data_IF_936379165562
#
_entry.id   IF_936379165562
#
_cell.length_a   1.000
_cell.length_b   1.000
_cell.length_c   1.000
_cell.angle_alpha   90.00
_cell.angle_beta   90.00
_cell.angle_gamma   90.00
#
_symmetry.space_group_name_H-M   'P 1'
#
loop_
_entity.id
_entity.type
_entity.pdbx_description
1 polymer ?
#
# COMPACT_ATOMS: atom_id res chain seq x y z
N UNK A 1 -10.01 -25.84 13.53
CA UNK A 1 -9.32 -24.90 14.12
C UNK A 1 -8.76 -25.67 15.32
N UNK A 2 -7.89 -26.69 14.58
CA UNK A 2 -7.21 -27.74 15.50
C UNK A 2 -6.38 -26.94 16.63
N UNK A 3 -6.63 -26.80 17.61
CA UNK A 3 -5.71 -26.60 19.01
C UNK A 3 -4.61 -26.40 18.92
N UNK A 4 -3.37 -24.85 19.28
CA UNK A 4 -2.20 -24.41 18.93
C UNK A 4 -1.65 -25.49 19.75
N UNK A 5 -0.88 -26.32 19.11
CA UNK A 5 0.46 -26.96 19.51
C UNK A 5 1.51 -25.61 19.65
N UNK A 6 1.90 -25.43 20.60
CA UNK A 6 2.88 -24.45 21.03
C UNK A 6 4.29 -24.71 20.22
N UNK A 7 3.69 -24.09 18.91
CA UNK A 7 5.17 -24.30 18.15
C UNK A 7 6.17 -23.82 18.70
N UNK A 8 7.69 -24.47 18.52
CA UNK A 8 8.89 -23.82 19.67
C UNK A 8 9.58 -23.37 17.72
N UNK A 9 9.49 -21.77 17.98
CA UNK A 9 10.24 -21.19 16.71
C UNK A 9 11.53 -21.57 17.42
N UNK A 10 12.67 -21.39 16.50
CA UNK A 10 13.97 -21.17 16.40
C UNK A 10 14.48 -19.63 16.66
N UNK A 11 13.84 -18.72 16.20
CA UNK A 11 14.12 -17.32 16.53
C UNK A 11 12.61 -16.78 16.95
N UNK A 12 12.10 -15.93 17.51
CA UNK A 12 10.67 -15.03 17.77
C UNK A 12 9.80 -14.81 17.05
N UNK A 13 9.29 -14.86 16.31
CA UNK A 13 8.51 -14.72 15.42
C UNK A 13 8.27 -12.79 15.38
N UNK A 14 8.59 -11.96 14.58
CA UNK A 14 8.30 -10.65 14.98
C UNK A 14 6.85 -10.18 13.76
N UNK A 15 5.68 -9.91 14.54
CA UNK A 15 4.79 -9.45 13.89
C UNK A 15 5.08 -8.30 14.46
N UNK A 16 4.82 -7.48 12.56
CA UNK A 16 4.08 -5.89 12.36
C UNK A 16 3.59 -5.49 13.27
N UNK A 17 2.81 -4.46 13.74
CA UNK A 17 1.17 -4.00 14.17
C UNK A 17 1.68 -2.42 13.65
N UNK A 18 0.34 -2.27 13.27
CA UNK A 18 0.78 -0.71 13.12
C UNK A 18 -0.65 0.02 14.30
N UNK A 19 -0.22 1.04 14.61
CA UNK A 19 -0.83 2.23 15.59
C UNK A 19 -2.38 2.59 15.07
N UNK A 20 -3.68 2.00 15.46
CA UNK A 20 -4.90 2.77 15.26
C UNK A 20 -5.07 3.81 16.13
N UNK A 21 -6.14 4.52 15.36
CA UNK A 21 -6.13 5.67 16.31
C UNK A 21 -7.20 5.73 17.26
N UNK A 22 -6.92 6.45 18.45
CA UNK A 22 -7.46 5.96 19.90
C UNK A 22 -8.34 4.54 20.14
N UNK A 23 -6.83 3.88 19.59
CA UNK A 23 -6.77 2.84 20.02
C UNK A 23 -5.25 2.44 20.53
N UNK A 24 -5.59 1.57 21.87
CA UNK A 24 -4.62 1.43 22.38
C UNK A 24 -4.09 -0.46 21.66
N UNK A 25 -4.65 -0.75 20.94
CA UNK A 25 -4.41 -2.00 19.93
C UNK A 25 -4.00 -1.61 18.79
N UNK A 26 -2.94 -2.87 18.38
CA UNK A 26 -2.19 -2.77 17.14
C UNK A 26 -3.11 -3.84 15.95
N UNK A 27 -3.23 -3.30 14.77
CA UNK A 27 -3.30 -4.08 13.45
C UNK A 27 -2.34 -5.07 13.41
N UNK A 28 -2.56 -6.05 12.76
CA UNK A 28 -1.72 -7.02 12.72
C UNK A 28 -1.15 -7.11 11.07
N UNK A 29 -0.20 -6.76 10.53
CA UNK A 29 0.48 -6.76 9.17
C UNK A 29 0.80 -8.42 8.63
N UNK A 30 -0.17 -8.58 7.43
CA UNK A 30 0.17 -10.13 7.06
C UNK A 30 0.63 -9.56 5.27
N UNK A 31 -0.15 -10.22 4.50
CA UNK A 31 -0.04 -9.43 3.01
C UNK A 31 -0.34 -8.13 2.89
N UNK A 32 0.32 -7.33 1.81
CA UNK A 32 0.33 -6.21 1.55
C UNK A 32 0.53 -6.34 0.10
N UNK A 33 -0.87 -5.81 -0.28
CA UNK A 33 -0.83 -5.89 -2.21
C UNK A 33 -0.65 -4.65 -2.61
N UNK A 34 -0.66 -3.72 -3.52
CA UNK A 34 -0.06 -2.81 -4.10
C UNK A 34 -1.26 -3.05 -5.59
N UNK A 35 -2.23 -1.78 -5.90
CA UNK A 35 -2.37 -1.76 -7.19
C UNK A 35 -1.49 -0.50 -8.18
N UNK A 36 -1.30 -0.81 -9.14
CA UNK A 36 -0.55 -0.16 -9.95
C UNK A 36 -1.25 0.19 -11.21
N UNK A 37 -0.55 1.52 -11.51
CA UNK A 37 -1.09 2.40 -12.26
C UNK A 37 -2.92 2.78 -12.30
N UNK A 38 -3.28 2.55 -11.01
CA UNK A 38 -4.64 2.84 -10.57
C UNK A 38 -5.15 4.19 -10.42
N UNK A 39 -4.14 5.33 -10.91
CA UNK A 39 -4.35 6.60 -10.84
C UNK A 39 -4.44 7.01 -12.00
N UNK A 40 -5.89 7.67 -12.95
CA UNK A 40 -5.66 8.03 -14.16
C UNK A 40 -4.42 9.02 -14.67
N UNK A 41 -4.58 10.10 -14.30
CA UNK A 41 -3.62 11.29 -14.03
C UNK A 41 -2.55 10.38 -14.45
N UNK A 42 -1.67 9.77 -13.15
CA UNK A 42 -0.28 9.74 -12.84
C UNK A 42 0.01 8.33 -14.36
N UNK A 43 -1.18 7.80 -14.70
CA UNK A 43 -0.80 6.88 -15.89
C UNK A 43 -0.45 7.92 -17.11
N UNK A 44 -1.09 8.69 -17.26
CA UNK A 44 -1.15 9.83 -18.53
C UNK A 44 0.40 10.10 -18.15
N UNK A 45 1.17 10.43 -16.83
CA UNK A 45 2.26 11.50 -16.73
C UNK A 45 3.22 10.41 -17.24
N UNK A 46 2.93 9.10 -16.93
CA UNK A 46 3.86 7.90 -17.31
C UNK A 46 3.68 7.57 -18.64
N UNK A 47 2.72 8.48 -19.51
CA UNK A 47 2.52 7.58 -20.97
C UNK A 47 2.14 6.19 -21.16
N UNK A 48 1.45 6.07 -19.53
CA UNK A 48 0.97 4.23 -20.47
C UNK A 48 -0.49 4.28 -19.86
N UNK A 49 -1.16 3.19 -20.88
CA UNK A 49 -2.55 3.21 -20.55
C UNK A 49 -3.03 2.70 -18.85
N UNK A 50 -4.22 3.41 -18.64
CA UNK A 50 -4.83 2.37 -17.45
C UNK A 50 -5.46 1.41 -17.90
N UNK A 51 -5.01 -0.08 -17.51
CA UNK A 51 -5.64 -1.01 -17.83
C UNK A 51 -6.98 -1.14 -16.90
N UNK A 52 -8.05 -0.69 -17.78
CA UNK A 52 -9.41 -0.91 -16.70
C UNK A 52 -10.11 -2.27 -16.74
N UNK A 53 -9.41 -2.76 -17.23
CA UNK A 53 -10.18 -4.00 -17.46
C UNK A 53 -9.35 -5.44 -16.71
N UNK A 54 -8.19 -4.96 -16.02
CA UNK A 54 -7.59 -6.15 -14.85
C UNK A 54 -6.52 -4.94 -14.31
N UNK A 55 -6.61 -5.15 -13.00
CA UNK A 55 -6.19 -4.30 -12.08
C UNK A 55 -4.83 -4.92 -11.88
N UNK A 56 -3.56 -4.30 -12.13
CA UNK A 56 -2.13 -4.77 -12.20
C UNK A 56 -1.54 -4.72 -10.69
N UNK A 57 -1.42 -5.92 -10.42
CA UNK A 57 -0.94 -5.90 -8.56
C UNK A 57 0.92 -6.52 -8.42
N UNK A 58 1.31 -5.59 -7.37
CA UNK A 58 2.33 -5.71 -6.74
C UNK A 58 2.57 -6.31 -6.00
N UNK A 59 3.47 -6.44 -4.62
CA UNK A 59 3.21 -6.77 -3.57
C UNK A 59 4.37 -5.93 -3.07
N UNK A 60 4.21 -5.72 -1.46
CA UNK A 60 5.33 -5.84 -0.42
C UNK A 60 5.62 -6.07 0.97
N UNK A 61 6.56 -6.44 1.08
CA UNK A 61 6.93 -7.49 2.44
C UNK A 61 6.20 -6.48 3.67
N UNK A 62 5.80 -7.48 4.41
CA UNK A 62 5.41 -6.61 6.32
C UNK A 62 6.22 -5.59 6.22
N UNK A 63 8.03 -6.15 6.09
CA UNK A 63 8.94 -5.29 6.51
C UNK A 63 9.18 -3.97 5.83
N UNK A 64 8.48 -3.51 4.66
CA UNK A 64 8.51 -2.15 3.79
C UNK A 64 7.45 -1.49 4.87
N UNK A 65 6.71 -1.81 5.48
CA UNK A 65 5.24 -1.19 6.49
C UNK A 65 6.18 -0.50 7.06
N UNK A 66 5.97 0.73 7.62
CA UNK A 66 5.95 1.80 8.84
C UNK A 66 5.41 2.93 9.30
N UNK A 67 5.51 3.45 10.49
CA UNK A 67 4.98 4.50 10.97
C UNK A 67 5.82 5.44 11.90
N UNK A 68 7.65 5.26 11.00
CA UNK A 68 8.61 5.95 11.44
C UNK A 68 8.64 7.78 10.66
N UNK A 69 8.41 8.31 11.56
CA UNK A 69 8.58 10.03 10.89
C UNK A 69 9.40 10.15 9.89
N UNK A 70 10.56 9.37 10.22
CA UNK A 70 11.70 9.89 9.05
C UNK A 70 12.41 8.22 8.78
N UNK A 71 12.66 8.46 7.56
CA UNK A 71 13.13 7.08 7.13
C UNK A 71 14.69 7.28 6.47
N UNK A 72 15.52 6.80 6.62
CA UNK A 72 16.48 6.18 6.21
C UNK A 72 16.55 6.83 4.62
N UNK A 73 17.39 7.72 3.68
CA UNK A 73 17.49 7.04 2.44
C UNK A 73 17.91 5.93 1.95
N UNK A 74 17.46 5.31 1.23
CA UNK A 74 17.56 3.71 0.71
C UNK A 74 19.15 3.55 0.15
N UNK A 75 19.76 2.57 0.13
CA UNK A 75 21.23 2.04 -0.27
C UNK A 75 20.71 1.70 -1.87
N UNK A 76 21.85 1.99 -2.90
CA UNK A 76 21.52 1.48 -4.40
C UNK A 76 20.64 1.65 -4.91
N UNK A 77 20.05 3.07 -4.74
CA UNK A 77 19.44 4.38 -5.78
C UNK A 77 19.70 5.48 -5.87
N UNK A 78 20.00 6.03 -6.84
CA UNK A 78 20.21 7.56 -7.26
C UNK A 78 18.67 8.76 -7.20
N UNK A 79 17.72 7.58 -7.98
CA UNK A 79 16.36 7.78 -8.05
C UNK A 79 14.89 7.50 -7.40
N UNK A 80 14.38 7.94 -5.75
CA UNK A 80 13.78 7.61 -4.98
C UNK A 80 12.56 8.41 -5.34
N UNK A 81 11.53 8.23 -5.63
CA UNK A 81 10.24 8.85 -5.65
C UNK A 81 9.61 8.37 -5.39
N UNK A 82 7.76 9.06 -4.47
CA UNK A 82 7.14 8.87 -3.57
C UNK A 82 5.69 9.25 -4.26
N UNK A 83 4.76 8.07 -4.34
CA UNK A 83 3.61 7.93 -4.42
C UNK A 83 2.56 7.47 -3.77
N UNK A 84 1.92 8.57 -3.23
CA UNK A 84 0.46 8.89 -2.14
C UNK A 84 -0.40 8.00 -2.77
N UNK A 85 -0.80 7.21 -1.44
CA UNK A 85 -1.71 5.74 -1.83
C UNK A 85 -2.84 5.90 -0.76
N UNK A 86 -4.19 5.58 -0.92
CA UNK A 86 -5.34 5.44 -0.03
C UNK A 86 -4.86 3.58 0.73
N UNK A 87 -4.51 3.55 1.70
CA UNK A 87 -4.70 2.53 2.25
C UNK A 87 -5.59 1.82 2.93
N UNK A 88 -6.28 0.56 2.73
CA UNK A 88 -7.33 -0.05 2.81
C UNK A 88 -7.14 -1.32 3.58
N UNK A 89 -7.26 -1.33 5.15
CA UNK A 89 -7.12 -2.38 5.98
C UNK A 89 -8.27 -3.37 5.91
N UNK A 90 -7.91 -4.87 5.53
CA UNK A 90 -8.83 -5.68 5.75
C UNK A 90 -9.09 -6.80 6.71
N UNK A 91 -10.19 -6.97 7.41
CA UNK A 91 -10.06 -7.44 9.14
C UNK A 91 -10.30 -9.09 8.90
N UNK A 92 -10.65 -9.82 7.70
CA UNK A 92 -10.94 -11.05 7.89
C UNK A 92 -10.59 -11.54 6.24
N UNK A 93 -10.22 -13.10 6.30
CA UNK A 93 -10.21 -13.51 5.19
C UNK A 93 -11.24 -13.66 4.24
N UNK A 94 -10.99 -13.34 2.62
CA UNK A 94 -11.99 -13.33 1.52
C UNK A 94 -11.57 -14.17 0.59
N UNK A 95 -12.24 -14.96 -0.06
CA UNK A 95 -11.92 -15.47 -1.70
C UNK A 95 -13.54 -15.71 -2.27
N UNK A 96 -13.25 -15.14 -3.76
CA UNK A 96 -14.32 -15.34 -4.65
C UNK A 96 -15.24 -14.53 -4.03
N UNK A 97 -15.70 -13.50 -3.23
CA UNK A 97 -16.49 -12.43 -2.88
C UNK A 97 -17.21 -11.86 -3.85
N UNK A 98 -18.39 -11.53 -3.71
CA UNK A 98 -18.88 -10.20 -4.88
C UNK A 98 -18.28 -8.82 -4.46
N UNK A 99 -18.39 -8.01 -5.94
CA UNK A 99 -18.01 -6.25 -4.96
C UNK A 99 -18.76 -5.55 -3.68
N UNK A 100 -20.29 -6.51 -3.56
CA UNK A 100 -21.05 -5.85 -3.06
C UNK A 100 -20.69 -6.36 -1.60
N UNK A 101 -20.15 -7.54 -1.27
CA UNK A 101 -19.93 -8.12 -0.45
C UNK A 101 -17.86 -7.42 0.41
N UNK A 102 -17.21 -6.67 -0.80
CA UNK A 102 -16.03 -6.54 -0.17
C UNK A 102 -16.08 -5.46 1.09
N UNK A 103 -16.71 -4.73 1.42
CA UNK A 103 -16.96 -3.28 2.29
C UNK A 103 -17.07 -4.27 3.33
N UNK A 104 -17.93 -5.18 3.55
CA UNK A 104 -17.92 -5.99 4.63
C UNK A 104 -16.38 -6.68 5.72
N UNK A 105 -15.26 -6.92 4.63
CA UNK A 105 -14.27 -6.95 4.79
C UNK A 105 -13.48 -5.73 5.37
N UNK A 106 -13.81 -4.30 5.13
CA UNK A 106 -13.01 -3.41 5.88
C UNK A 106 -13.16 -3.42 6.67
N UNK A 107 -11.95 -3.22 7.32
CA UNK A 107 -11.56 -2.52 8.84
C UNK A 107 -11.39 -1.25 9.03
N UNK A 108 -10.20 -0.24 8.19
CA UNK A 108 -10.19 0.88 7.90
C UNK A 108 -9.27 1.34 7.01
N UNK A 109 -9.15 2.19 7.18
CA UNK A 109 -8.15 3.36 5.84
C UNK A 109 -6.97 3.95 6.78
N UNK A 110 -6.26 4.07 5.74
CA UNK A 110 -4.69 5.27 6.20
C UNK A 110 -4.19 5.90 4.87
N UNK A 111 -3.39 6.73 5.18
CA UNK A 111 -2.94 7.56 4.14
C UNK A 111 -1.69 6.97 4.03
N UNK A 112 -0.67 6.12 3.09
CA UNK A 112 0.38 5.85 2.50
C UNK A 112 0.96 6.14 1.76
N UNK A 113 2.54 6.22 1.72
CA UNK A 113 3.52 6.28 0.50
C UNK A 113 4.46 5.41 0.47
N UNK A 114 3.84 4.98 -1.32
CA UNK A 114 4.78 3.97 -1.83
C UNK A 114 6.25 4.78 -2.28
N UNK A 115 7.07 4.45 -1.50
CA UNK A 115 8.44 4.38 -2.18
C UNK A 115 8.87 3.69 -3.18
N UNK A 116 9.75 4.62 -4.43
CA UNK A 116 9.97 3.72 -5.24
C UNK A 116 11.21 4.20 -5.71
N UNK A 117 12.38 3.49 -5.82
CA UNK A 117 13.63 3.50 -6.29
C UNK A 117 13.55 3.20 -8.14
N UNK A 118 13.12 4.24 -8.50
CA UNK A 118 12.95 4.57 -10.33
C UNK A 118 13.28 4.34 -11.01
N UNK A 119 15.01 4.38 -10.76
CA UNK A 119 15.97 3.89 -11.59
C UNK A 119 15.80 1.78 -11.85
N UNK A 120 15.74 1.57 -10.54
CA UNK A 120 15.93 0.25 -10.57
C UNK A 120 14.19 -0.27 -11.16
N UNK A 121 13.31 0.44 -10.47
CA UNK A 121 12.15 0.10 -11.66
C UNK A 121 12.28 0.22 -12.77
N UNK A 122 12.57 0.96 -13.27
CA UNK A 122 13.01 1.34 -15.19
C UNK A 122 13.60 0.23 -15.50
N UNK A 123 14.93 -0.30 -15.47
CA UNK A 123 15.36 -1.33 -15.66
C UNK A 123 14.81 -2.72 -15.20
N UNK A 124 14.17 -2.72 -14.21
CA UNK A 124 13.20 -3.94 -14.04
C UNK A 124 11.77 -4.19 -15.43
N UNK A 125 11.30 -3.35 -15.51
CA UNK A 125 10.68 -2.91 -16.72
C UNK A 125 10.88 -3.24 -17.91
N UNK A 126 12.06 -2.71 -18.03
CA UNK A 126 12.67 -3.24 -19.79
C UNK A 126 13.68 -4.44 -19.85
N UNK A 127 13.65 -5.08 -18.18
CA UNK A 127 14.22 -6.71 -18.53
C UNK A 127 13.33 -7.43 -18.27
N UNK A 128 11.73 -6.92 -18.14
CA UNK A 128 10.60 -8.10 -17.80
C UNK A 128 10.80 -8.90 -16.53
N UNK A 129 11.35 -8.29 -15.36
CA UNK A 129 11.70 -8.87 -14.02
C UNK A 129 10.76 -7.85 -13.45
N UNK A 130 10.22 -8.83 -11.59
CA UNK A 130 9.74 -8.39 -10.84
C UNK A 130 10.53 -7.32 -9.94
N UNK A 131 9.63 -6.40 -9.79
CA UNK A 131 10.09 -5.11 -8.78
C UNK A 131 10.21 -5.06 -7.73
N UNK A 132 10.32 -6.13 -6.79
CA UNK A 132 10.70 -6.35 -5.55
C UNK A 132 12.17 -5.27 -5.26
N UNK A 133 12.99 -5.07 -5.69
CA UNK A 133 14.22 -4.25 -5.59
C UNK A 133 13.65 -3.08 -5.44
N UNK A 134 12.79 -2.78 -6.21
CA UNK A 134 12.83 -1.53 -6.68
C UNK A 134 11.00 -0.74 -5.35
N UNK A 135 10.73 -1.85 -5.33
CA UNK A 135 9.20 -1.72 -4.54
C UNK A 135 8.94 -2.10 -3.15
N UNK A 136 9.74 -3.24 -2.72
CA UNK A 136 9.51 -4.15 -1.46
C UNK A 136 11.06 -3.95 -0.89
N UNK A 137 11.64 -2.73 -0.67
CA UNK A 137 12.88 -2.68 0.28
C UNK A 137 12.21 -2.31 2.02
N UNK A 138 12.90 -2.06 2.41
CA UNK A 138 12.89 -2.08 4.21
C UNK A 138 12.27 -0.57 4.14
N UNK A 139 11.23 0.02 5.07
CA UNK A 139 10.56 1.04 5.05
C UNK A 139 9.66 2.23 3.73
N UNK A 140 9.32 0.95 3.02
CA UNK A 140 9.22 1.72 1.77
C UNK A 140 7.80 2.02 1.30
N UNK A 141 7.02 1.85 2.67
CA UNK A 141 5.51 1.86 2.41
C UNK A 141 5.31 2.61 4.23
N UNK A 142 5.92 3.86 4.28
CA UNK A 142 5.32 4.60 5.61
C UNK A 142 4.04 5.45 5.28
N UNK A 143 3.12 4.61 6.34
CA UNK A 143 1.68 4.88 6.40
C UNK A 143 1.13 5.66 7.67
N UNK A 144 0.05 6.13 7.76
CA UNK A 144 -0.32 7.03 8.80
C UNK A 144 -0.88 5.89 9.80
N UNK A 145 -1.25 6.61 11.40
CA UNK A 145 -2.34 6.17 11.85
C UNK A 145 -3.30 5.34 10.85
N UNK A 146 -3.97 4.05 11.92
CA UNK A 146 -5.38 3.53 10.90
C UNK A 146 -6.25 4.57 11.65
N UNK A 147 -7.14 5.20 10.32
CA UNK A 147 -8.57 5.27 10.85
C UNK A 147 -9.60 3.98 10.60
N UNK A 148 -9.67 3.49 11.93
CA UNK A 148 -11.27 2.39 12.11
C UNK A 148 -12.75 3.01 11.51
N UNK A 149 -12.84 2.11 10.25
CA UNK A 149 -13.84 2.56 9.33
C UNK A 149 -14.48 1.46 9.24
N UNK A 150 -15.22 0.61 9.84
CA UNK A 150 -15.78 -1.29 9.61
C UNK A 150 -16.83 -0.96 8.59
N UNK A 151 -16.83 -1.92 7.93
CA UNK A 151 -17.54 -2.07 6.51
C UNK A 151 -18.16 -0.86 5.77
N UNK A 152 -17.17 0.43 6.36
CA UNK A 152 -17.90 1.93 5.34
C UNK A 152 -16.81 1.50 4.17
N UNK A 153 -17.23 1.76 2.86
CA UNK A 153 -17.21 1.62 1.69
C UNK A 153 -16.62 3.47 1.56
N UNK A 154 -15.40 3.46 1.54
CA UNK A 154 -14.88 5.18 0.77
C UNK A 154 -15.29 4.74 -1.07
N UNK A 155 -15.85 5.62 -1.40
CA UNK A 155 -16.63 5.90 -2.85
C UNK A 155 -16.15 7.37 -3.31
N UNK A 156 -15.69 7.99 -2.78
CA UNK A 156 -15.10 9.41 -3.58
C UNK A 156 -14.08 10.20 -2.28
N UNK A 157 -13.12 10.90 -2.82
CA UNK A 157 -12.24 11.96 -1.49
C UNK A 157 -10.94 12.81 -2.42
N UNK A 158 -10.63 13.41 -2.25
CA UNK A 158 -9.10 13.46 -2.86
C UNK A 158 -8.10 13.35 -2.31
N UNK A 159 -6.86 12.91 -2.64
CA UNK A 159 -5.60 12.73 -2.21
C UNK A 159 -4.41 13.76 -3.44
N UNK A 160 -3.74 14.25 -2.20
CA UNK A 160 -2.74 15.22 -2.58
C UNK A 160 -1.54 15.47 -1.73
N UNK A 161 -0.78 15.50 -2.42
CA UNK A 161 0.74 15.10 -1.97
C UNK A 161 1.45 16.46 -2.34
N UNK A 162 1.62 16.92 -0.60
CA UNK A 162 2.89 18.01 -0.66
C UNK A 162 4.69 18.01 -0.44
N UNK A 163 5.32 18.31 -0.75
CA UNK A 163 6.88 18.06 -0.62
C UNK A 163 7.09 19.66 -0.39
N UNK A 164 8.14 19.72 0.89
CA UNK A 164 8.67 21.13 1.11
C UNK A 164 7.66 22.24 1.21
N UNK A 165 6.27 21.99 1.62
CA UNK A 165 5.02 22.96 1.23
C UNK A 165 4.72 23.06 -0.29
N UNK A 166 5.11 22.38 -1.54
CA UNK A 166 4.74 22.69 -2.65
C UNK A 166 3.97 21.67 -2.46
N UNK A 167 2.57 21.88 -3.54
CA UNK A 167 1.84 20.61 -3.88
C UNK A 167 1.81 20.54 -4.74
N UNK A 168 2.35 19.34 -4.81
CA UNK A 168 3.13 18.09 -6.60
C UNK A 168 1.55 17.95 -7.30
N UNK A 169 0.86 17.46 -7.01
CA UNK A 169 -0.38 16.88 -7.29
C UNK A 169 -1.39 16.71 -6.40
N UNK A 170 -2.77 16.84 -6.43
CA UNK A 170 -4.46 16.58 -6.34
C UNK A 170 -4.55 15.41 -7.36
N UNK A 171 -5.34 14.31 -6.79
CA UNK A 171 -5.97 13.11 -7.97
C UNK A 171 -7.34 13.30 -7.09
N UNK A 172 -8.50 12.73 -7.83
CA UNK A 172 -9.25 12.40 -7.13
C UNK A 172 -9.45 10.94 -6.96
N UNK A 173 -10.28 10.17 -6.06
CA UNK A 173 -10.42 9.05 -5.75
C UNK A 173 -10.05 7.82 -6.78
N UNK A 174 -9.65 7.03 -6.65
CA UNK A 174 -9.14 5.67 -8.14
C UNK A 174 -11.08 5.32 -8.25
N UNK A 175 -12.04 5.87 -7.29
CA UNK A 175 -13.23 5.34 -8.23
C UNK A 175 -13.87 6.16 -9.21
N UNK A 176 -13.09 6.92 -9.36
CA UNK A 176 -13.52 8.08 -10.48
C UNK A 176 -13.29 7.41 -11.71
N UNK A 177 -12.36 6.62 -11.58
CA UNK A 177 -11.85 6.14 -13.34
C UNK A 177 -12.94 4.44 -13.37
N UNK A 178 -13.98 4.70 -12.17
CA UNK A 178 -14.63 3.15 -12.26
C UNK A 178 -16.02 2.99 -12.91
N UNK A 179 -16.36 4.14 -13.52
CA UNK A 179 -17.45 4.90 -14.26
C UNK A 179 -17.31 4.38 -16.00
#
# INVERSE_FOLDING_TARGET
>A
MTEDSKAHFVFKPIIRGMVISESSELFPIGKVYCVGRNYADHAKEMASKVDEDQPFFFSKPPQAVTQLNSIPFPAQTDNLQHEVELVVFLKSECSDISPKEASQHIFGYAVGVDLTKRDLQTLAKESGKPWDLSKGFDNSAPISKIQQKEGFLLTEGNISLKVNGCLLYTSPSPRDVLR
#
